data_IF_288839426462
#
_entry.id   IF_288839426462
#
_cell.length_a   1.000
_cell.length_b   1.000
_cell.length_c   1.000
_cell.angle_alpha   90.00
_cell.angle_beta   90.00
_cell.angle_gamma   90.00
#
_symmetry.space_group_name_H-M   'P 1'
#
loop_
_entity.id
_entity.type
_entity.pdbx_description
1 polymer ?
#
# COMPACT_ATOMS: atom_id res chain seq x y z
N UNK A 1 10.99 -2.90 2.16
CA UNK A 1 9.64 -4.29 1.54
C UNK A 1 10.62 -5.67 0.92
N UNK A 2 10.67 -6.79 1.98
CA UNK A 2 11.51 -7.59 1.11
C UNK A 2 9.78 -8.54 0.94
N UNK A 3 10.00 -9.11 -0.68
CA UNK A 3 8.80 -9.69 -0.91
C UNK A 3 9.47 -11.38 -1.69
N UNK A 4 8.50 -12.00 -1.88
CA UNK A 4 9.24 -13.35 -2.87
C UNK A 4 10.20 -12.81 -4.06
N UNK A 5 9.74 -11.75 -4.41
CA UNK A 5 10.38 -10.74 -6.19
C UNK A 5 11.16 -10.39 -5.53
N UNK A 6 12.17 -10.00 -4.42
CA UNK A 6 13.19 -9.29 -4.33
C UNK A 6 12.43 -7.85 -3.24
N UNK A 7 13.44 -6.84 -3.26
CA UNK A 7 13.00 -5.63 -2.28
C UNK A 7 12.66 -4.35 -2.89
N UNK A 8 11.76 -3.88 -2.70
CA UNK A 8 11.33 -2.85 -2.96
C UNK A 8 11.52 -1.34 -1.69
N UNK A 9 12.10 -0.45 -2.23
CA UNK A 9 12.85 0.83 -1.30
C UNK A 9 11.18 2.03 -1.98
N UNK A 10 10.92 2.29 -0.63
CA UNK A 10 10.14 3.64 -1.01
C UNK A 10 10.27 4.49 0.37
N UNK A 11 9.69 5.74 0.14
CA UNK A 11 9.74 6.92 1.10
C UNK A 11 8.35 7.12 1.38
N UNK A 12 8.06 7.10 2.94
CA UNK A 12 6.74 7.85 3.45
C UNK A 12 6.69 9.55 3.27
N UNK A 13 6.14 9.70 3.24
CA UNK A 13 5.64 11.24 3.54
C UNK A 13 5.03 11.81 4.74
N UNK A 14 5.89 11.85 5.62
CA UNK A 14 5.78 11.63 6.85
C UNK A 14 5.32 13.51 7.25
N UNK A 15 5.38 14.43 6.57
CA UNK A 15 5.63 15.99 6.82
C UNK A 15 4.06 16.07 6.06
N UNK A 16 3.77 15.74 4.92
CA UNK A 16 2.59 15.87 3.81
C UNK A 16 1.12 15.11 4.03
N UNK A 17 1.26 13.70 4.84
CA UNK A 17 0.86 12.71 5.03
C UNK A 17 1.29 12.48 6.17
N UNK A 18 0.80 12.93 7.24
CA UNK A 18 1.64 12.17 8.94
C UNK A 18 0.36 11.30 9.31
N UNK A 19 -1.09 11.51 9.07
CA UNK A 19 -1.84 10.12 9.74
C UNK A 19 -1.81 8.85 8.95
N UNK A 20 -1.80 8.96 7.86
CA UNK A 20 -1.50 8.05 6.98
C UNK A 20 0.08 7.28 6.98
N UNK A 21 1.01 7.88 6.57
CA UNK A 21 2.56 7.13 7.07
C UNK A 21 2.65 6.77 8.52
N UNK A 22 1.66 7.71 9.50
CA UNK A 22 1.64 7.22 10.96
C UNK A 22 1.69 5.55 10.42
N UNK A 23 0.43 5.87 10.43
CA UNK A 23 -0.44 4.21 10.56
C UNK A 23 0.08 3.30 10.02
N UNK A 24 0.69 3.42 8.51
CA UNK A 24 1.64 2.82 7.73
C UNK A 24 2.91 2.41 9.32
N UNK A 25 3.57 3.06 9.80
CA UNK A 25 4.52 2.84 10.13
C UNK A 25 4.40 2.22 11.55
N UNK A 26 3.58 2.55 12.35
CA UNK A 26 2.86 1.38 13.65
C UNK A 26 2.91 0.18 13.37
N UNK A 27 2.03 -0.34 12.22
CA UNK A 27 1.61 -1.67 11.49
C UNK A 27 2.81 -2.48 11.44
N UNK A 28 3.48 -1.50 10.41
CA UNK A 28 5.12 -2.03 10.18
C UNK A 28 5.89 -2.30 11.54
N UNK A 29 5.67 -1.41 12.68
CA UNK A 29 6.47 -1.57 13.86
C UNK A 29 5.64 -3.19 14.73
N UNK A 30 4.62 -2.91 14.27
CA UNK A 30 3.86 -4.79 14.95
C UNK A 30 3.54 -5.84 13.71
N UNK A 31 5.00 -5.83 12.95
CA UNK A 31 5.10 -6.64 11.98
C UNK A 31 3.88 -7.40 11.58
N UNK A 32 2.55 -6.48 11.48
CA UNK A 32 1.73 -6.51 10.95
C UNK A 32 1.70 -7.15 9.26
N UNK A 33 2.47 -6.64 8.39
CA UNK A 33 2.73 -6.83 6.90
C UNK A 33 3.29 -8.16 6.57
N UNK A 34 4.15 -8.79 7.81
CA UNK A 34 4.50 -10.11 7.41
C UNK A 34 3.64 -11.33 7.05
N UNK A 35 3.88 -11.94 6.33
CA UNK A 35 3.15 -13.02 5.42
C UNK A 35 2.36 -12.74 4.92
N UNK A 36 1.36 -11.40 4.49
CA UNK A 36 0.06 -10.86 3.64
C UNK A 36 0.85 -10.62 2.27
N UNK A 37 -0.22 -11.43 1.87
CA UNK A 37 0.20 -11.59 0.35
C UNK A 37 -0.32 -10.31 -0.62
N UNK A 38 -0.05 -10.38 -1.72
CA UNK A 38 -0.87 -9.00 -2.66
C UNK A 38 -1.62 -10.19 -3.52
N UNK A 39 -2.58 -9.53 -3.07
CA UNK A 39 -4.25 -10.49 -3.29
C UNK A 39 -4.65 -9.52 -4.64
N UNK A 40 -4.72 -8.73 -5.12
CA UNK A 40 -4.62 -7.63 -6.27
C UNK A 40 -3.68 -7.63 -6.94
N UNK A 41 -3.53 -8.35 -8.59
CA UNK A 41 -2.25 -7.82 -9.40
C UNK A 41 -3.34 -6.91 -10.84
N UNK A 42 -3.22 -6.28 -10.76
CA UNK A 42 -4.02 -5.21 -12.52
C UNK A 42 -2.74 -4.82 -12.96
N UNK A 43 -2.48 -5.96 -14.11
CA UNK A 43 -1.13 -5.53 -15.11
C UNK A 43 -1.15 -3.86 -15.25
N UNK A 44 -0.56 -3.08 -15.58
CA UNK A 44 -0.08 -1.77 -16.29
C UNK A 44 -1.19 -0.76 -15.48
N UNK A 45 -1.37 -0.89 -14.25
CA UNK A 45 -2.37 0.11 -13.27
C UNK A 45 -2.12 -0.51 -11.48
N UNK A 46 -1.72 -1.38 -10.74
CA UNK A 46 -1.35 -1.70 -9.74
C UNK A 46 -1.26 -3.00 -9.30
N UNK A 47 -0.39 -2.66 -8.21
CA UNK A 47 -0.25 -3.85 -7.14
C UNK A 47 -1.13 -3.65 -5.74
N UNK A 48 -1.71 -4.35 -5.12
CA UNK A 48 -2.45 -4.50 -4.22
C UNK A 48 -2.32 -5.62 -3.09
N UNK A 49 -2.30 -5.11 -1.82
CA UNK A 49 -1.70 -5.51 -0.48
C UNK A 49 -2.53 -5.10 0.86
N UNK A 50 -1.78 -5.74 1.91
CA UNK A 50 -2.15 -5.42 3.47
C UNK A 50 -3.34 -6.29 4.01
N UNK A 51 -4.33 -6.85 3.01
CA UNK A 51 -5.14 -7.40 4.29
C UNK A 51 -4.92 -8.77 4.76
N UNK A 52 -4.89 -8.66 6.31
CA UNK A 52 -4.72 -9.56 7.24
C UNK A 52 -5.58 -10.97 6.74
N UNK A 53 -6.60 -11.29 6.02
CA UNK A 53 -7.00 -12.44 5.42
C UNK A 53 -6.58 -13.33 5.03
N UNK A 54 -5.26 -12.60 3.83
CA UNK A 54 -4.34 -13.07 2.96
C UNK A 54 -3.56 -14.17 3.45
N UNK A 55 -2.99 -13.67 4.89
CA UNK A 55 -2.60 -14.66 5.83
C UNK A 55 -2.93 -15.81 6.72
N UNK A 56 -4.13 -16.01 6.57
CA UNK A 56 -5.46 -16.62 7.63
C UNK A 56 -5.75 -17.90 6.70
N UNK A 57 -5.40 -18.87 7.27
CA UNK A 57 -6.27 -20.23 6.77
C UNK A 57 -7.57 -20.37 6.41
N UNK A 58 -8.24 -20.81 5.21
CA UNK A 58 -9.80 -20.35 5.10
C UNK A 58 -10.48 -19.75 4.49
N UNK A 59 -9.85 -18.47 4.61
CA UNK A 59 -10.37 -16.83 4.10
C UNK A 59 -10.33 -16.29 3.33
N UNK A 60 -10.34 -17.17 1.91
CA UNK A 60 -9.57 -16.96 0.87
C UNK A 60 -11.24 -16.28 -0.15
N UNK A 61 -12.44 -16.37 0.20
CA UNK A 61 -13.44 -15.98 0.07
C UNK A 61 -13.61 -14.66 0.63
N UNK A 62 -12.76 -13.69 1.36
CA UNK A 62 -12.64 -12.59 2.06
C UNK A 62 -11.54 -12.11 1.37
N UNK A 63 -10.60 -12.17 0.71
CA UNK A 63 -9.69 -11.71 0.45
C UNK A 63 -10.10 -9.99 -0.04
N UNK A 64 -9.50 -8.72 0.38
CA UNK A 64 -10.08 -7.59 -0.19
C UNK A 64 -10.47 -6.70 1.02
N UNK A 65 -11.19 -7.84 1.97
CA UNK A 65 -12.05 -7.12 2.80
C UNK A 65 -11.30 -6.87 3.98
N UNK A 66 -10.21 -7.16 4.31
CA UNK A 66 -9.88 -6.96 5.67
C UNK A 66 -9.13 -5.66 5.90
N UNK A 67 -8.89 -5.44 7.16
CA UNK A 67 -7.88 -4.34 7.79
C UNK A 67 -7.81 -4.70 8.78
N UNK A 68 -7.12 -3.78 9.14
CA UNK A 68 -6.47 -3.68 11.11
C UNK A 68 -7.42 -4.03 12.17
N UNK A 69 -8.72 -3.40 12.04
CA UNK A 69 -9.84 -3.05 12.78
C UNK A 69 -9.76 -1.62 12.84
N UNK A 70 -8.74 -0.87 12.68
CA UNK A 70 -9.11 0.77 13.20
C UNK A 70 -9.35 1.28 11.36
N UNK A 71 -9.87 2.37 11.43
CA UNK A 71 -9.85 2.67 10.25
C UNK A 71 -8.93 4.51 10.12
N UNK A 72 -8.52 5.38 8.99
CA UNK A 72 -8.21 6.13 8.92
C UNK A 72 -8.99 7.40 8.08
N UNK A 73 -9.20 8.35 8.40
CA UNK A 73 -9.65 9.72 8.06
C UNK A 73 -9.09 9.75 5.99
N UNK A 74 -9.25 10.16 5.39
CA UNK A 74 -8.78 10.30 3.91
C UNK A 74 -8.15 11.74 4.12
N UNK A 75 -6.88 11.21 3.96
CA UNK A 75 -5.49 12.42 3.90
C UNK A 75 -5.29 12.78 2.80
N UNK A 76 -5.78 13.88 2.35
CA UNK A 76 -5.16 14.56 0.66
C UNK A 76 -4.37 15.37 1.16
N UNK A 77 -3.22 15.79 0.08
CA UNK A 77 -2.17 16.53 -0.01
C UNK A 77 -2.51 17.29 -1.72
N UNK A 78 -2.37 18.33 -2.06
CA UNK A 78 -2.07 18.55 -3.59
C UNK A 78 -1.00 18.31 -3.87
N UNK A 79 0.38 18.10 -3.23
CA UNK A 79 1.92 17.94 -3.34
C UNK A 79 2.10 16.43 -3.97
N UNK A 80 0.92 15.63 -3.30
CA UNK A 80 0.82 14.18 -3.41
C UNK A 80 -0.54 13.63 -4.24
N UNK A 81 0.39 13.32 -5.53
CA UNK A 81 -0.59 12.89 -6.37
C UNK A 81 -0.36 11.55 -7.10
N UNK A 82 -1.20 11.06 -8.39
CA UNK A 82 -0.88 9.54 -9.01
C UNK A 82 -0.05 10.11 -9.99
N UNK A 83 0.81 10.92 -9.97
CA UNK A 83 1.19 11.26 -11.51
C UNK A 83 2.49 10.08 -11.82
N UNK A 84 3.03 9.72 -11.64
CA UNK A 84 3.97 8.49 -11.87
C UNK A 84 3.87 7.13 -11.08
N UNK A 85 4.26 6.29 -11.54
CA UNK A 85 4.62 4.51 -11.78
C UNK A 85 5.61 4.86 -10.26
N UNK A 86 4.86 3.77 -9.35
CA UNK A 86 5.26 3.79 -8.13
C UNK A 86 4.73 4.55 -7.09
N UNK A 87 4.00 4.86 -7.32
CA UNK A 87 3.11 5.85 -6.33
C UNK A 87 2.63 5.03 -4.88
N UNK A 88 2.33 5.46 -3.74
CA UNK A 88 2.18 4.14 -2.85
C UNK A 88 0.86 5.28 -1.79
N UNK A 89 -0.24 4.01 -1.95
CA UNK A 89 -1.19 4.79 -1.49
C UNK A 89 -2.35 3.79 -1.07
N UNK A 90 -3.32 4.45 -0.02
CA UNK A 90 -3.79 3.74 0.77
C UNK A 90 -4.91 3.17 -0.04
N UNK A 91 -5.59 1.79 -0.46
CA UNK A 91 -7.34 1.35 -0.42
C UNK A 91 -7.94 1.40 0.10
N UNK A 92 -9.06 1.52 -0.58
CA UNK A 92 -10.21 1.89 0.83
C UNK A 92 -11.44 1.44 -0.16
N UNK A 93 -13.05 1.53 0.63
CA UNK A 93 -13.84 1.20 0.51
C UNK A 93 -14.55 2.49 -0.18
N UNK A 94 -15.79 2.96 -0.57
CA UNK A 94 -16.56 3.43 -0.93
C UNK A 94 -16.43 4.70 -0.37
N UNK A 95 -16.47 4.47 1.18
CA UNK A 95 -16.45 5.27 2.09
C UNK A 95 -14.95 6.03 2.17
N UNK A 96 -14.86 7.24 2.17
CA UNK A 96 -13.74 7.95 2.11
C UNK A 96 -12.49 8.01 3.10
N UNK A 97 -13.48 7.47 4.28
CA UNK A 97 -12.83 7.24 5.85
C UNK A 97 -12.31 5.97 6.11
N UNK A 98 -12.85 4.81 5.15
CA UNK A 98 -12.66 3.38 5.47
C UNK A 98 -11.36 2.98 5.18
N UNK A 99 -10.43 3.65 4.95
CA UNK A 99 -8.64 3.27 4.92
C UNK A 99 -8.55 3.03 6.06
N UNK A 100 -7.48 1.43 5.71
CA UNK A 100 -7.12 0.87 7.16
C UNK A 100 -5.63 0.23 7.09
N UNK A 101 -5.57 -0.61 6.34
CA UNK A 101 -3.95 -1.83 6.11
C UNK A 101 -3.62 -1.83 4.81
N UNK A 102 -4.76 -1.86 3.73
CA UNK A 102 -4.77 -2.15 2.66
C UNK A 102 -4.00 -1.36 1.62
N UNK A 103 -3.12 -1.41 1.38
CA UNK A 103 -2.33 -0.40 0.41
C UNK A 103 -2.10 -0.58 -1.30
N UNK A 104 -1.79 0.40 -2.09
CA UNK A 104 -1.13 -0.56 -3.36
C UNK A 104 -0.31 0.52 -3.84
N UNK A 105 0.29 0.02 -4.72
CA UNK A 105 1.35 0.67 -5.35
C UNK A 105 1.64 0.76 -6.73
N UNK A 106 1.46 2.21 -7.45
CA UNK A 106 1.10 1.94 -9.02
C UNK A 106 2.11 1.96 -9.73
N UNK A 107 1.96 0.96 -11.02
CA UNK A 107 2.50 0.48 -12.58
C UNK A 107 2.87 1.26 -13.60
N UNK A 108 2.07 2.17 -13.25
CA UNK A 108 1.94 3.74 -14.14
C UNK A 108 1.61 4.98 -13.30
N UNK A 109 1.32 5.74 -14.34
CA UNK A 109 0.26 7.14 -14.26
C UNK A 109 -0.96 6.89 -14.15
N UNK A 110 -1.63 7.14 -12.94
CA UNK A 110 -3.13 6.79 -12.62
C UNK A 110 -3.87 8.03 -12.32
N UNK A 111 -3.62 9.38 -12.71
CA UNK A 111 -4.17 10.63 -12.78
C UNK A 111 -5.80 10.43 -12.79
N UNK A 112 -6.53 9.73 -13.11
CA UNK A 112 -8.30 9.54 -12.47
C UNK A 112 -8.00 9.16 -10.70
N UNK A 113 -7.33 8.77 -10.56
CA UNK A 113 -7.30 7.90 -9.04
C UNK A 113 -7.55 9.56 -7.93
N UNK A 114 -6.55 10.71 -8.45
CA UNK A 114 -6.93 12.05 -8.03
C UNK A 114 -8.31 12.78 -8.01
N UNK A 115 -9.31 12.53 -8.60
CA UNK A 115 -10.63 12.96 -8.73
C UNK A 115 -10.94 12.84 -7.25
N UNK A 116 -11.56 14.12 -7.01
CA UNK A 116 -12.42 13.76 -5.80
C UNK A 116 -13.28 12.73 -5.69
N UNK A 117 -13.52 12.04 -4.21
CA UNK A 117 -13.29 12.33 -3.59
C UNK A 117 -11.57 11.89 -3.40
N UNK A 118 -10.73 11.04 -3.89
CA UNK A 118 -9.41 10.34 -4.19
C UNK A 118 -8.81 9.34 -3.13
N UNK A 119 -7.98 9.53 -3.21
CA UNK A 119 -7.17 8.29 -2.51
C UNK A 119 -5.93 9.20 -1.85
N UNK A 120 -5.51 8.76 -0.45
CA UNK A 120 -4.53 9.10 0.09
C UNK A 120 -3.02 8.39 0.02
N UNK A 121 -1.65 9.54 -0.91
CA UNK A 121 -1.24 9.12 -1.16
C UNK A 121 -0.29 8.89 -0.17
N UNK A 122 0.76 8.61 0.28
CA UNK A 122 1.62 8.70 1.68
C UNK A 122 3.30 8.48 0.82
N UNK A 123 3.47 7.90 0.11
CA UNK A 123 4.79 6.97 -0.70
C UNK A 123 5.40 7.20 -1.85
N UNK A 124 6.28 6.74 -2.50
CA UNK A 124 6.84 6.67 -3.53
C UNK A 124 7.86 6.06 -3.51
N UNK A 125 7.69 4.36 -4.63
CA UNK A 125 9.11 3.93 -4.58
C UNK A 125 10.59 4.52 -5.16
N UNK A 126 11.47 4.30 -4.27
CA UNK A 126 12.84 4.86 -4.55
C UNK A 126 13.57 3.75 -5.32
N UNK A 127 13.51 2.73 -5.35
CA UNK A 127 14.29 1.37 -5.64
C UNK A 127 13.71 0.16 -5.71
N UNK A 128 13.90 -0.81 -7.01
CA UNK A 128 12.61 -1.76 -6.97
C UNK A 128 11.66 -2.00 -7.53
N UNK A 129 11.91 -0.66 -8.63
CA UNK A 129 10.63 -0.63 -9.30
C UNK A 129 10.43 -2.02 -10.63
N UNK A 130 10.79 -2.67 -10.88
CA UNK A 130 11.44 -3.86 -11.10
C UNK A 130 11.06 -4.84 -10.84
N UNK A 131 10.97 -4.59 -9.59
CA UNK A 131 10.46 -6.00 -8.15
C UNK A 131 9.03 -5.71 -8.28
N UNK A 132 8.34 -4.77 -8.60
CA UNK A 132 6.89 -4.06 -8.09
C UNK A 132 6.65 -4.73 -9.29
N UNK A 133 6.98 -4.11 -10.90
CA UNK A 133 6.76 -4.95 -11.90
C UNK A 133 6.35 -6.53 -11.94
N UNK A 134 7.45 -6.83 -11.36
CA UNK A 134 7.25 -8.12 -11.20
C UNK A 134 6.76 -8.93 -10.26
N UNK A 135 5.88 -8.52 -9.66
CA UNK A 135 5.16 -8.85 -8.82
C UNK A 135 3.83 -9.77 -9.16
N UNK A 136 3.14 -11.18 -8.87
CA UNK A 136 2.06 -11.83 -9.16
C UNK A 136 1.17 -12.29 -8.08
N UNK A 137 0.17 -12.43 -8.04
CA UNK A 137 -1.12 -12.45 -7.23
C UNK A 137 -0.52 -13.55 -6.50
N UNK A 138 -0.88 -13.51 -5.35
CA UNK A 138 -0.23 -14.37 -3.98
C UNK A 138 1.28 -14.33 -3.39
N UNK A 139 2.14 -13.54 -4.78
CA UNK A 139 3.37 -13.16 -4.21
C UNK A 139 2.90 -12.40 -2.66
N UNK A 140 4.20 -12.85 -2.03
CA UNK A 140 4.53 -12.57 -0.12
C UNK A 140 4.78 -11.26 0.10
N UNK A 141 4.77 -10.29 1.29
CA UNK A 141 5.35 -9.45 1.95
C UNK A 141 6.27 -10.57 2.68
N UNK A 142 7.37 -10.52 2.94
CA UNK A 142 8.00 -11.52 3.94
C UNK A 142 8.38 -10.60 5.41
N UNK A 143 8.87 -9.03 4.78
CA UNK A 143 9.17 -8.10 5.78
C UNK A 143 8.77 -6.65 5.50
N UNK A 144 8.36 -5.84 6.25
CA UNK A 144 8.57 -4.61 6.23
C UNK A 144 9.22 -3.92 7.35
N UNK A 145 10.64 -3.23 6.98
CA UNK A 145 11.27 -2.47 7.94
C UNK A 145 11.31 -1.15 7.91
N UNK A 146 11.42 -0.28 8.76
CA UNK A 146 11.31 0.92 8.69
C UNK A 146 12.68 1.74 9.38
N UNK A 147 12.98 2.71 8.59
CA UNK A 147 14.20 3.19 8.58
C UNK A 147 14.24 4.61 8.60
N UNK A 148 15.08 5.13 9.54
CA UNK A 148 14.95 6.86 9.09
C UNK A 148 15.78 6.88 7.56
N UNK A 149 15.37 8.41 7.11
CA UNK A 149 15.78 8.78 5.75
C UNK A 149 17.22 9.37 5.41
N UNK A 150 18.15 8.54 4.83
CA UNK A 150 19.14 9.55 4.81
C UNK A 150 19.55 10.61 3.86
#
# INVERSE_FOLDING_TARGET
MVTDKGTIKFVLYTDDAPITAGNFIDLCGENFYDGILFHRVEPGFVIQGGDPYTKAPGKEHLHGTGGSGKNIRLEKSPKLRHDTEGTVAMARSNDPNSASSQFYITLAPTTFLDNPPGYAVFGRVTEGMDVVKSIRKGDKIQSVTISDAE
#
